data_IF_358806442515
#
_entry.id   IF_358806442515
#
_cell.length_a   1.000
_cell.length_b   1.000
_cell.length_c   1.000
_cell.angle_alpha   90.00
_cell.angle_beta   90.00
_cell.angle_gamma   90.00
#
_symmetry.space_group_name_H-M   'P 1'
#
loop_
_entity.id
_entity.type
_entity.pdbx_description
1 polymer ?
#
# COMPACT_ATOMS: atom_id res chain seq x y z
N UNK A 1 -51.92 -32.97 -26.03
CA UNK A 1 -50.77 -33.64 -26.39
C UNK A 1 -49.70 -33.62 -25.28
N UNK A 2 -50.25 -33.15 -24.19
CA UNK A 2 -50.45 -34.03 -22.95
C UNK A 2 -48.64 -34.78 -22.85
N UNK A 3 -48.33 -34.22 -21.28
CA UNK A 3 -47.86 -35.92 -20.20
C UNK A 3 -46.55 -35.83 -21.17
N UNK A 4 -45.18 -36.20 -19.55
CA UNK A 4 -45.42 -36.94 -18.09
C UNK A 4 -44.35 -36.02 -17.39
N UNK A 5 -44.61 -35.74 -16.09
CA UNK A 5 -43.80 -36.34 -15.22
C UNK A 5 -44.12 -37.54 -14.57
N UNK A 6 -43.40 -38.41 -14.22
CA UNK A 6 -42.50 -37.99 -12.78
C UNK A 6 -41.28 -38.69 -12.54
N UNK A 7 -40.69 -38.97 -11.49
CA UNK A 7 -41.07 -39.09 -10.10
C UNK A 7 -39.73 -38.89 -8.79
N UNK A 8 -39.32 -38.35 -8.01
CA UNK A 8 -38.89 -38.29 -6.81
C UNK A 8 -38.28 -40.00 -6.12
N UNK A 9 -37.25 -40.47 -5.98
CA UNK A 9 -36.63 -41.67 -5.06
C UNK A 9 -35.22 -41.75 -5.13
N UNK A 10 -34.29 -41.26 -4.25
CA UNK A 10 -33.11 -41.98 -3.54
C UNK A 10 -32.32 -41.62 -2.22
N UNK A 11 -33.42 -41.92 -1.73
CA UNK A 11 -33.11 -41.56 -0.22
C UNK A 11 -31.60 -41.52 0.22
N UNK A 12 -31.39 -40.45 1.09
CA UNK A 12 -29.97 -40.95 2.66
C UNK A 12 -29.63 -42.41 2.56
N UNK A 13 -28.12 -42.32 2.84
CA UNK A 13 -27.22 -43.05 3.69
C UNK A 13 -25.58 -42.66 3.48
N UNK A 14 -24.83 -42.23 4.15
CA UNK A 14 -24.37 -42.37 5.04
C UNK A 14 -23.55 -41.63 6.10
N UNK A 15 -24.25 -41.25 7.10
CA UNK A 15 -23.50 -40.69 7.64
C UNK A 15 -22.85 -41.44 9.26
N UNK A 16 -21.56 -41.73 9.95
CA UNK A 16 -21.35 -42.65 11.28
C UNK A 16 -20.76 -43.70 10.71
N UNK A 17 -19.49 -43.60 10.98
CA UNK A 17 -18.23 -44.49 11.46
C UNK A 17 -16.79 -44.25 11.04
N UNK A 18 -15.84 -44.23 11.93
CA UNK A 18 -15.26 -44.81 13.04
C UNK A 18 -14.51 -43.49 14.27
N UNK A 19 -15.04 -43.50 15.61
CA UNK A 19 -13.69 -42.43 15.97
C UNK A 19 -12.34 -44.74 16.21
N UNK A 20 -11.64 -43.97 17.32
CA UNK A 20 -10.73 -44.88 17.81
C UNK A 20 -9.54 -45.10 17.42
N UNK A 21 -8.50 -45.07 18.20
CA UNK A 21 -7.12 -45.51 19.08
C UNK A 21 -6.01 -44.87 18.78
N UNK A 22 -6.14 -44.43 20.34
CA UNK A 22 -5.44 -44.87 21.37
C UNK A 22 -3.93 -45.21 21.32
N UNK A 23 -3.06 -45.17 21.75
CA UNK A 23 -2.85 -44.16 22.28
C UNK A 23 -0.84 -44.16 22.16
N UNK A 24 -0.20 -43.39 23.59
CA UNK A 24 1.43 -43.91 24.13
C UNK A 24 2.06 -43.11 23.67
N UNK A 25 2.75 -41.87 23.84
CA UNK A 25 3.85 -42.14 24.90
C UNK A 25 4.06 -40.66 25.15
N UNK A 26 4.11 -40.46 27.28
CA UNK A 26 4.72 -39.70 28.07
C UNK A 26 6.11 -39.42 27.42
N UNK A 27 6.78 -38.18 27.79
CA UNK A 27 7.74 -37.98 28.80
C UNK A 27 7.69 -36.13 28.86
N UNK A 28 7.16 -35.95 30.34
CA UNK A 28 7.46 -35.14 31.49
C UNK A 28 9.28 -34.17 31.02
N UNK A 29 9.17 -33.06 31.08
CA UNK A 29 9.55 -32.26 32.10
C UNK A 29 9.20 -30.75 32.17
N UNK A 30 8.46 -31.04 33.45
CA UNK A 30 8.05 -29.40 34.28
C UNK A 30 9.93 -29.55 35.36
N UNK A 31 9.91 -27.73 35.46
CA UNK A 31 10.22 -27.00 36.22
C UNK A 31 9.64 -25.43 35.76
N UNK A 32 9.59 -24.75 37.52
CA UNK A 32 9.04 -23.52 37.46
C UNK A 32 9.34 -22.39 37.95
N UNK A 33 9.58 -21.51 38.17
CA UNK A 33 9.44 -20.11 38.77
C UNK A 33 9.97 -18.82 37.86
N UNK A 34 9.36 -17.65 38.04
CA UNK A 34 8.78 -16.91 39.39
C UNK A 34 7.82 -15.73 38.80
N UNK A 35 6.88 -15.52 40.09
CA UNK A 35 6.28 -14.35 40.01
C UNK A 35 7.15 -12.97 40.38
N UNK A 36 6.93 -12.09 39.58
CA UNK A 36 7.49 -10.42 39.80
C UNK A 36 6.65 -9.51 40.49
N UNK A 37 6.52 -9.30 41.80
CA UNK A 37 4.99 -8.21 42.25
C UNK A 37 6.13 -6.88 41.77
N UNK A 38 5.75 -5.84 41.05
CA UNK A 38 6.40 -4.30 41.70
C UNK A 38 4.81 -3.18 41.42
N UNK A 39 5.35 -3.04 43.00
CA UNK A 39 4.36 -1.99 43.56
C UNK A 39 4.32 -0.57 42.93
N UNK A 40 3.24 -0.31 43.11
CA UNK A 40 2.91 1.30 42.78
C UNK A 40 3.95 2.42 43.29
N UNK A 41 3.79 3.35 42.88
CA UNK A 41 4.34 4.77 43.64
C UNK A 41 3.63 5.98 42.46
N UNK A 42 2.51 6.08 43.21
CA UNK A 42 1.97 7.62 42.70
C UNK A 42 3.07 8.65 43.25
N UNK A 43 2.44 9.25 42.33
CA UNK A 43 3.19 10.88 41.93
C UNK A 43 2.54 11.79 41.89
N UNK A 44 2.11 12.41 43.49
CA UNK A 44 0.49 13.10 43.15
C UNK A 44 1.28 14.42 42.88
N UNK A 45 1.29 15.20 42.11
CA UNK A 45 1.38 17.02 41.97
C UNK A 45 -0.29 17.35 41.56
N UNK A 46 -0.36 18.35 42.76
CA UNK A 46 -1.42 19.28 42.77
C UNK A 46 -1.59 20.64 41.83
N UNK A 47 -2.78 21.09 41.71
CA UNK A 47 -3.21 21.81 40.25
C UNK A 47 -4.52 22.44 40.92
N UNK A 48 -4.84 23.49 41.09
CA UNK A 48 -5.58 24.42 41.75
C UNK A 48 -6.73 24.34 41.07
N UNK A 49 -7.81 24.28 41.52
CA UNK A 49 -9.49 24.67 41.55
C UNK A 49 -10.15 26.26 41.15
N UNK A 50 -10.64 26.32 40.28
CA UNK A 50 -11.00 28.00 39.64
C UNK A 50 -12.23 27.36 39.22
N UNK A 51 -13.29 28.01 39.63
CA UNK A 51 -14.60 28.04 39.03
C UNK A 51 -14.91 28.95 38.11
N UNK A 52 -16.60 28.11 38.14
CA UNK A 52 -17.55 28.09 36.74
C UNK A 52 -17.34 29.89 36.38
N UNK A 53 -18.21 30.25 35.17
CA UNK A 53 -19.07 30.83 34.67
C UNK A 53 -19.68 30.53 32.83
N UNK A 54 -21.05 30.48 33.28
CA UNK A 54 -21.99 30.43 32.13
C UNK A 54 -21.48 31.35 31.35
N UNK A 55 -22.28 31.53 29.95
CA UNK A 55 -22.73 32.49 29.52
C UNK A 55 -22.86 31.89 27.79
N UNK A 56 -24.45 32.42 27.65
CA UNK A 56 -25.30 32.55 26.59
C UNK A 56 -24.63 33.05 24.88
N UNK A 57 -24.67 32.17 24.00
CA UNK A 57 -24.27 33.57 22.67
C UNK A 57 -25.96 33.37 22.11
N UNK A 58 -26.06 34.90 21.39
CA UNK A 58 -27.18 34.67 20.58
C UNK A 58 -27.13 34.50 18.84
N UNK A 59 -27.72 34.08 18.40
CA UNK A 59 -28.04 34.21 16.69
C UNK A 59 -27.98 35.50 16.23
N UNK A 60 -27.82 35.65 14.74
CA UNK A 60 -27.80 36.53 13.54
C UNK A 60 -26.93 36.77 12.72
N UNK A 61 -27.09 36.81 11.12
CA UNK A 61 -28.31 36.93 10.24
C UNK A 61 -27.76 36.49 9.00
N UNK A 62 -28.66 35.96 8.00
CA UNK A 62 -28.52 36.05 6.67
C UNK A 62 -28.83 36.86 5.74
N UNK A 63 -27.82 38.04 5.08
CA UNK A 63 -28.76 38.66 4.11
C UNK A 63 -27.91 38.35 2.37
N UNK A 64 -28.31 38.08 1.43
CA UNK A 64 -27.60 37.72 0.31
C UNK A 64 -27.29 39.00 -0.48
N UNK A 65 -26.45 38.54 -1.68
CA UNK A 65 -25.95 39.07 -2.49
C UNK A 65 -26.56 39.20 -3.99
N UNK A 66 -26.83 40.15 -4.38
CA UNK A 66 -27.41 40.39 -6.01
C UNK A 66 -26.32 40.75 -7.25
N UNK A 67 -26.82 41.25 -7.93
CA UNK A 67 -26.16 41.01 -9.35
C UNK A 67 -24.75 41.94 -9.94
N UNK A 68 -24.74 41.56 -10.60
CA UNK A 68 -23.83 42.41 -12.23
C UNK A 68 -23.17 43.45 -12.46
N UNK A 69 -22.21 43.35 -13.79
CA UNK A 69 -22.07 44.10 -14.42
C UNK A 69 -20.85 43.77 -15.19
N UNK A 70 -21.01 44.18 -16.49
CA UNK A 70 -20.40 43.53 -17.78
C UNK A 70 -19.36 44.52 -18.56
N UNK A 71 -18.06 44.08 -19.12
CA UNK A 71 -17.64 44.64 -20.06
C UNK A 71 -16.44 45.41 -19.52
N UNK A 72 -15.12 45.96 -20.20
CA UNK A 72 -14.52 45.95 -21.60
C UNK A 72 -13.27 44.83 -21.98
N UNK A 73 -13.26 44.94 -23.10
CA UNK A 73 -12.08 44.72 -23.87
C UNK A 73 -11.26 46.07 -23.70
N UNK A 74 -9.59 45.67 -23.94
CA UNK A 74 -8.64 46.22 -24.51
C UNK A 74 -7.31 45.70 -24.67
N UNK A 75 -6.57 45.79 -25.60
CA UNK A 75 -5.31 45.49 -26.38
C UNK A 75 -4.09 45.80 -25.56
N UNK A 76 -3.14 44.91 -26.25
CA UNK A 76 -1.50 45.34 -26.75
C UNK A 76 -0.87 45.02 -25.59
N UNK A 77 0.24 43.84 -25.38
CA UNK A 77 1.53 43.73 -25.23
C UNK A 77 1.90 42.88 -24.88
N UNK A 78 2.53 41.94 -26.23
CA UNK A 78 3.70 40.70 -25.94
C UNK A 78 4.89 40.86 -25.23
N UNK A 79 4.76 40.84 -23.74
CA UNK A 79 5.90 40.73 -23.87
C UNK A 79 7.36 39.22 -23.83
N UNK A 80 8.05 39.58 -24.48
CA UNK A 80 8.91 38.47 -25.04
C UNK A 80 10.27 38.23 -23.53
N UNK A 81 9.79 37.70 -22.38
CA UNK A 81 10.75 37.30 -21.59
C UNK A 81 11.30 36.23 -22.62
N UNK A 82 13.44 37.08 -22.39
CA UNK A 82 13.96 36.01 -23.07
C UNK A 82 14.55 34.98 -21.63
N UNK A 83 14.17 34.08 -22.12
CA UNK A 83 14.66 32.29 -21.18
C UNK A 83 16.25 32.55 -21.25
N UNK A 84 16.86 32.32 -20.11
CA UNK A 84 18.31 32.39 -19.97
C UNK A 84 18.76 31.21 -20.02
N UNK A 85 20.03 30.83 -20.47
CA UNK A 85 20.21 29.18 -21.63
C UNK A 85 20.34 28.11 -19.70
N UNK A 86 19.65 27.30 -19.91
CA UNK A 86 19.58 25.72 -19.34
C UNK A 86 20.70 25.26 -18.90
N UNK A 87 21.71 25.74 -18.19
CA UNK A 87 22.37 24.67 -17.06
C UNK A 87 21.70 23.61 -16.91
N UNK A 88 22.96 22.55 -16.88
CA UNK A 88 22.51 21.21 -16.39
C UNK A 88 21.72 21.27 -14.91
N UNK A 89 21.01 21.61 -14.41
CA UNK A 89 19.77 20.71 -13.57
C UNK A 89 19.27 19.52 -13.86
N UNK A 90 19.45 18.82 -13.08
CA UNK A 90 18.78 17.32 -12.45
C UNK A 90 16.95 17.97 -12.66
N UNK A 91 16.26 17.93 -14.00
CA UNK A 91 14.69 18.52 -13.65
C UNK A 91 14.16 18.37 -11.93
N UNK A 92 13.69 19.12 -11.62
CA UNK A 92 13.27 19.58 -10.16
C UNK A 92 12.12 17.87 -9.95
N UNK A 93 12.66 16.89 -9.62
CA UNK A 93 12.44 15.87 -9.70
C UNK A 93 11.00 15.77 -9.21
N UNK A 94 10.12 16.29 -9.28
CA UNK A 94 8.83 15.22 -9.07
C UNK A 94 8.22 15.93 -7.81
N UNK A 95 7.09 16.92 -7.83
CA UNK A 95 5.71 17.18 -6.91
C UNK A 95 5.72 16.00 -5.68
N UNK A 96 6.55 15.39 -4.86
CA UNK A 96 6.70 14.01 -4.49
C UNK A 96 5.44 13.80 -3.34
N UNK A 97 4.83 13.13 -3.92
CA UNK A 97 3.49 12.80 -3.40
C UNK A 97 3.83 11.99 -2.11
N UNK A 98 3.12 12.85 -0.75
CA UNK A 98 3.17 12.40 0.66
C UNK A 98 3.07 10.90 0.54
N UNK A 99 3.71 10.17 1.22
CA UNK A 99 2.86 8.65 1.42
C UNK A 99 3.28 8.90 3.25
N UNK A 100 2.62 7.86 3.55
CA UNK A 100 2.62 7.01 5.34
C UNK A 100 2.90 5.55 5.10
N UNK A 101 3.75 5.18 6.11
CA UNK A 101 3.62 3.83 5.91
C UNK A 101 3.36 3.63 7.45
N UNK A 102 1.84 2.97 7.49
CA UNK A 102 1.88 2.27 8.69
C UNK A 102 1.77 0.92 8.85
N UNK A 103 2.07 0.74 9.99
CA UNK A 103 2.52 -1.03 10.43
C UNK A 103 1.22 -0.96 11.64
N UNK A 104 0.26 -2.25 10.97
CA UNK A 104 -0.48 -2.67 11.78
C UNK A 104 -0.31 -4.08 12.34
N UNK A 105 -0.22 -3.92 13.61
CA UNK A 105 -0.02 -5.04 14.44
C UNK A 105 -1.53 -6.22 15.09
N UNK A 106 -1.51 -6.99 14.14
CA UNK A 106 -2.70 -8.28 14.79
C UNK A 106 -2.01 -9.17 15.63
N UNK A 107 -2.97 -9.49 16.36
CA UNK A 107 -2.98 -11.13 17.41
C UNK A 107 -4.10 -11.89 16.75
N UNK A 108 -3.69 -13.12 16.56
CA UNK A 108 -4.85 -13.56 15.83
C UNK A 108 -5.69 -14.10 17.35
N UNK A 109 -6.85 -14.06 17.33
CA UNK A 109 -7.80 -14.82 18.33
C UNK A 109 -8.49 -16.00 17.92
N UNK A 110 -8.20 -16.25 16.70
CA UNK A 110 -9.16 -17.66 16.42
C UNK A 110 -7.54 -18.30 15.84
N UNK A 111 -8.02 -19.36 14.90
CA UNK A 111 -7.04 -19.90 14.12
C UNK A 111 -7.27 -18.87 12.83
N UNK A 112 -6.09 -18.88 12.18
CA UNK A 112 -5.90 -18.15 10.71
C UNK A 112 -4.98 -18.86 9.84
N UNK A 113 -5.66 -19.20 8.44
CA UNK A 113 -4.31 -19.84 7.38
C UNK A 113 -4.29 -18.95 6.25
N UNK A 114 -3.30 -18.64 6.28
CA UNK A 114 -3.11 -17.57 5.11
C UNK A 114 -2.31 -18.64 4.08
N UNK A 115 -2.77 -18.17 2.80
CA UNK A 115 -1.75 -18.76 1.65
C UNK A 115 -1.08 -17.96 1.44
N UNK A 116 0.18 -18.54 -0.01
CA UNK A 116 1.00 -17.33 -0.43
C UNK A 116 1.16 -15.98 -0.96
N UNK A 117 -0.72 -16.35 -0.93
CA UNK A 117 -0.90 -14.56 -1.59
C UNK A 117 -1.92 -14.28 -0.53
N UNK A 118 -1.89 -13.57 0.91
CA UNK A 118 -2.52 -13.11 1.97
C UNK A 118 -2.76 -11.79 1.23
N UNK A 119 -2.67 -11.12 0.66
CA UNK A 119 -3.07 -9.62 0.61
C UNK A 119 -3.96 -9.40 -0.57
N UNK A 120 -4.68 -10.67 -1.33
CA UNK A 120 -5.80 -11.05 -2.05
C UNK A 120 -6.94 -11.00 -1.36
N UNK A 121 -6.51 -11.98 0.12
CA UNK A 121 -7.89 -11.57 1.38
C UNK A 121 -8.25 -10.49 1.91
N UNK A 122 -6.93 -9.59 2.39
CA UNK A 122 -6.73 -8.50 3.28
C UNK A 122 -7.52 -7.27 2.01
N UNK A 123 -7.35 -7.52 0.72
CA UNK A 123 -7.56 -6.41 -0.26
C UNK A 123 -9.10 -6.76 0.11
N UNK A 124 -9.72 -8.09 -0.33
CA UNK A 124 -11.09 -8.18 -0.40
C UNK A 124 -12.14 -7.82 0.50
N UNK A 125 -11.36 -8.51 1.91
CA UNK A 125 -11.86 -8.26 3.24
C UNK A 125 -12.00 -6.46 3.44
N UNK A 126 -10.93 -5.65 3.36
CA UNK A 126 -11.17 -4.05 2.91
C UNK A 126 -11.92 -3.65 2.28
N UNK A 127 -11.89 -4.12 1.43
CA UNK A 127 -13.27 -3.85 0.33
C UNK A 127 -14.75 -3.48 0.74
N UNK A 128 -14.90 -4.33 1.08
CA UNK A 128 -15.97 -5.14 1.54
C UNK A 128 -16.75 -4.14 3.01
N UNK A 129 -15.58 -4.58 4.01
CA UNK A 129 -16.03 -3.81 5.46
C UNK A 129 -15.68 -1.80 5.16
N UNK A 130 -15.27 -1.36 3.89
CA UNK A 130 -14.99 0.14 3.35
C UNK A 130 -16.34 0.16 2.77
N UNK A 131 -17.09 -0.84 1.80
CA UNK A 131 -18.12 -0.20 1.02
C UNK A 131 -19.16 -0.30 2.63
N UNK A 132 -19.33 -1.18 3.53
CA UNK A 132 -20.45 -1.00 4.21
C UNK A 132 -20.23 0.07 5.51
N UNK A 133 -19.04 0.75 5.42
CA UNK A 133 -18.80 1.78 6.31
C UNK A 133 -19.38 3.13 6.08
N UNK A 134 -18.65 3.48 4.66
CA UNK A 134 -19.12 4.59 4.08
C UNK A 134 -20.09 4.56 2.80
N UNK A 135 -20.42 3.61 2.38
CA UNK A 135 -21.44 3.34 1.36
C UNK A 135 -23.29 3.80 2.16
N UNK A 136 -23.47 5.43 1.43
CA UNK A 136 -25.43 5.42 1.79
C UNK A 136 -26.48 5.19 1.24
N UNK A 137 -25.56 4.27 0.13
CA UNK A 137 -26.38 3.23 -0.92
C UNK A 137 -26.91 1.88 -0.59
N UNK A 138 -26.11 1.51 0.62
CA UNK A 138 -26.26 0.34 1.06
C UNK A 138 -25.81 -0.99 0.40
N UNK A 139 -24.85 -0.44 -0.15
CA UNK A 139 -23.59 -1.37 -1.00
C UNK A 139 -24.49 -2.24 -1.96
N UNK A 140 -25.40 -1.12 -3.02
CA UNK A 140 -25.68 -1.42 -4.21
C UNK A 140 -24.17 -1.18 -5.08
N UNK A 141 -24.12 -2.12 -6.32
CA UNK A 141 -23.27 -1.82 -7.33
C UNK A 141 -22.79 0.17 -7.27
N UNK A 142 -21.68 0.34 -7.97
CA UNK A 142 -21.14 1.54 -7.71
C UNK A 142 -21.30 2.32 -9.11
N UNK A 143 -21.22 1.13 -10.36
CA UNK A 143 -21.74 1.38 -11.76
C UNK A 143 -22.99 2.40 -11.54
N UNK A 144 -22.97 3.32 -12.45
CA UNK A 144 -23.71 3.83 -12.64
C UNK A 144 -24.66 4.54 -11.00
N UNK A 145 -24.11 4.66 -10.23
CA UNK A 145 -24.38 5.31 -8.78
C UNK A 145 -24.05 6.74 -9.14
N UNK A 146 -24.98 7.76 -8.07
CA UNK A 146 -25.41 8.96 -8.49
C UNK A 146 -24.10 9.75 -7.77
N UNK A 147 -23.76 9.80 -6.74
CA UNK A 147 -22.81 9.96 -6.00
C UNK A 147 -21.33 9.19 -6.57
N UNK A 148 -20.93 8.33 -7.38
CA UNK A 148 -19.76 8.27 -7.67
C UNK A 148 -18.65 9.28 -7.85
N UNK A 149 -18.49 9.96 -8.35
CA UNK A 149 -17.37 10.79 -8.33
C UNK A 149 -16.72 11.25 -7.10
N UNK A 150 -17.68 11.58 -6.29
CA UNK A 150 -17.32 12.40 -5.29
C UNK A 150 -17.43 11.21 -3.42
N UNK A 151 -17.76 10.09 -4.22
CA UNK A 151 -18.14 8.83 -2.91
C UNK A 151 -16.70 8.64 -2.88
N UNK A 152 -16.44 8.48 -1.35
CA UNK A 152 -15.67 8.28 -0.91
C UNK A 152 -15.04 6.59 -0.93
N UNK A 153 -15.85 5.83 -0.99
CA UNK A 153 -14.98 4.42 -1.12
C UNK A 153 -15.17 4.19 -2.98
N UNK A 154 -15.06 4.92 -3.63
CA UNK A 154 -14.86 4.49 -5.19
C UNK A 154 -13.16 5.65 -5.57
N UNK A 155 -13.04 6.59 -4.92
CA UNK A 155 -12.17 7.57 -4.58
C UNK A 155 -11.07 6.66 -3.79
N UNK A 156 -10.92 6.17 -2.75
CA UNK A 156 -10.17 4.80 -2.27
C UNK A 156 -9.95 3.76 -2.38
N UNK A 157 -10.68 3.37 -3.48
CA UNK A 157 -10.80 1.78 -3.04
C UNK A 157 -10.95 1.24 -4.71
N UNK A 158 -11.69 1.97 -5.38
CA UNK A 158 -12.24 1.81 -7.20
C UNK A 158 -11.89 3.15 -7.83
N UNK A 159 -11.07 3.59 -7.58
CA UNK A 159 -10.80 5.01 -8.30
C UNK A 159 -10.93 5.11 -9.69
N UNK A 160 -12.03 6.20 -10.33
CA UNK A 160 -12.12 6.21 -12.28
C UNK A 160 -10.76 6.91 -12.48
N UNK A 161 -10.91 6.92 -13.95
CA UNK A 161 -10.20 7.35 -14.66
C UNK A 161 -11.42 7.98 -15.79
N UNK A 162 -10.99 9.59 -16.28
CA UNK A 162 -11.47 10.05 -17.55
C UNK A 162 -11.35 9.10 -19.18
N UNK A 163 -9.96 8.57 -18.68
CA UNK A 163 -9.64 7.53 -20.03
C UNK A 163 -8.35 7.83 -20.63
N UNK A 164 -8.13 9.00 -20.72
CA UNK A 164 -7.28 9.85 -22.02
C UNK A 164 -6.55 10.43 -20.59
N UNK A 165 -5.42 10.27 -20.83
CA UNK A 165 -4.37 11.39 -20.07
C UNK A 165 -3.50 11.90 -21.13
N UNK A 166 -2.97 13.11 -20.69
CA UNK A 166 -2.17 14.02 -21.86
C UNK A 166 -0.76 13.56 -21.85
N UNK A 167 -0.36 13.28 -20.54
CA UNK A 167 0.85 12.89 -20.51
C UNK A 167 0.88 11.08 -20.25
N UNK A 168 0.34 10.41 -19.90
CA UNK A 168 0.41 8.62 -20.36
C UNK A 168 -0.80 8.46 -20.93
N UNK A 169 -1.46 8.60 -22.16
CA UNK A 169 -2.23 7.64 -22.88
C UNK A 169 -3.54 7.11 -22.26
N UNK A 170 -3.72 6.19 -23.11
CA UNK A 170 -5.21 5.42 -22.09
C UNK A 170 -4.86 5.24 -20.82
N UNK A 171 -5.48 5.42 -19.76
CA UNK A 171 -5.79 4.88 -18.38
C UNK A 171 -7.16 4.73 -18.00
N UNK A 172 -7.71 3.18 -18.31
CA UNK A 172 -8.47 2.78 -17.94
C UNK A 172 -9.06 3.08 -16.44
N UNK A 173 -8.34 3.22 -15.40
CA UNK A 173 -8.53 2.90 -14.36
C UNK A 173 -7.59 3.53 -13.69
N UNK A 174 -7.92 4.62 -12.59
CA UNK A 174 -6.41 5.20 -11.62
C UNK A 174 -6.01 3.98 -10.64
N UNK A 175 -4.81 4.45 -10.16
CA UNK A 175 -4.40 3.39 -9.14
C UNK A 175 -4.48 3.73 -7.77
N UNK A 176 -5.41 2.56 -7.08
CA UNK A 176 -5.57 2.97 -5.59
C UNK A 176 -4.42 3.55 -5.19
N UNK A 177 -4.93 4.23 -4.17
CA UNK A 177 -3.49 5.25 -3.36
C UNK A 177 -3.35 4.78 -2.08
N UNK A 178 -3.50 3.42 -2.23
CA UNK A 178 -2.81 2.62 -0.69
C UNK A 178 -2.17 1.23 -1.45
N UNK A 179 -1.19 0.61 -0.56
CA UNK A 179 -0.50 -0.62 -0.65
C UNK A 179 -1.04 -1.44 0.77
N UNK A 180 -1.49 -3.12 0.32
CA UNK A 180 -1.21 -3.44 1.49
C UNK A 180 -0.02 -4.79 1.41
N UNK A 181 0.58 -4.66 2.16
CA UNK A 181 2.24 -4.78 2.28
C UNK A 181 1.65 -6.14 4.04
N UNK A 182 1.74 -7.30 2.91
CA UNK A 182 1.85 -8.07 4.27
C UNK A 182 3.78 -9.03 4.67
N UNK A 183 3.75 -8.25 6.08
CA UNK A 183 4.90 -8.47 6.36
C UNK A 183 5.29 -9.51 7.27
N UNK A 184 4.39 -10.13 7.90
CA UNK A 184 4.92 -11.72 8.10
C UNK A 184 4.52 -12.91 6.72
N UNK A 185 5.87 -13.47 7.23
CA UNK A 185 5.84 -14.56 6.17
C UNK A 185 4.71 -15.59 5.93
N UNK A 186 4.67 -16.00 4.96
CA UNK A 186 3.50 -16.53 4.21
C UNK A 186 4.08 -17.73 2.84
N UNK A 187 3.47 -18.68 3.23
CA UNK A 187 1.98 -19.11 3.71
C UNK A 187 2.44 -19.44 5.16
N UNK A 188 0.84 -19.27 5.68
CA UNK A 188 1.31 -19.62 7.66
C UNK A 188 -0.06 -19.73 7.86
N UNK A 189 0.23 -20.55 9.33
CA UNK A 189 -0.77 -21.16 10.23
C UNK A 189 -0.77 -20.25 11.13
N UNK A 190 -1.36 -19.19 12.08
CA UNK A 190 -1.45 -18.38 13.43
C UNK A 190 -2.50 -19.34 14.40
N UNK A 191 -1.87 -19.56 15.22
CA UNK A 191 -2.95 -19.84 16.58
C UNK A 191 -3.31 -18.92 17.13
N UNK A 192 -4.47 -18.91 18.09
CA UNK A 192 -4.74 -17.62 18.88
C UNK A 192 -3.24 -17.42 19.78
N UNK A 193 -3.24 -15.81 20.05
CA UNK A 193 -1.92 -15.60 20.18
C UNK A 193 -0.67 -14.87 19.40
N UNK A 194 -0.75 -15.84 18.49
CA UNK A 194 0.15 -15.64 17.21
C UNK A 194 -0.13 -14.12 16.22
N UNK A 195 0.97 -13.23 16.39
CA UNK A 195 1.40 -11.58 15.98
C UNK A 195 1.37 -12.01 14.42
N UNK A 196 0.31 -11.25 13.72
CA UNK A 196 0.33 -10.94 12.27
C UNK A 196 0.84 -9.39 11.98
N UNK A 197 1.47 -8.93 11.10
CA UNK A 197 1.89 -7.80 10.56
C UNK A 197 1.67 -7.28 9.31
N UNK A 198 0.81 -6.34 9.31
CA UNK A 198 0.24 -5.93 8.11
C UNK A 198 0.76 -4.20 7.81
N UNK A 199 1.76 -4.21 6.91
CA UNK A 199 1.95 -2.75 6.24
C UNK A 199 0.69 -2.29 5.52
N UNK A 200 0.48 -0.94 6.04
CA UNK A 200 -0.72 -0.09 5.16
C UNK A 200 0.23 1.18 4.27
N UNK A 201 0.58 1.34 3.53
CA UNK A 201 0.74 2.42 2.43
C UNK A 201 -0.37 3.44 2.29
N UNK A 202 -0.16 4.55 2.91
CA UNK A 202 -1.03 5.36 2.18
C UNK A 202 -0.59 6.40 1.48
N UNK A 203 -1.33 7.00 0.70
CA UNK A 203 -0.61 7.43 -0.44
C UNK A 203 -1.65 8.91 -1.38
N UNK A 204 -0.79 10.13 -1.05
CA UNK A 204 -1.79 10.96 -1.02
C UNK A 204 -2.40 11.66 -0.29
N UNK A 205 -1.79 12.91 -0.43
CA UNK A 205 -3.11 14.21 1.03
C UNK A 205 -4.26 13.58 1.34
N UNK A 206 -5.38 13.68 0.26
CA UNK A 206 -6.75 13.30 0.50
C UNK A 206 -6.87 11.65 1.19
N UNK A 207 -5.89 10.65 0.48
CA UNK A 207 -6.27 9.68 1.26
C UNK A 207 -5.46 9.58 2.40
N UNK A 208 -4.52 10.18 3.33
CA UNK A 208 -4.05 10.53 4.61
C UNK A 208 -5.30 11.55 5.62
N UNK A 209 -5.96 12.17 4.64
CA UNK A 209 -6.98 13.07 5.11
C UNK A 209 -8.21 11.81 6.17
N UNK A 210 -8.24 10.86 4.88
CA UNK A 210 -9.36 9.50 5.05
C UNK A 210 -8.77 8.32 5.66
N UNK A 211 -7.44 8.62 5.97
CA UNK A 211 -7.33 7.46 6.90
C UNK A 211 -7.32 6.69 7.68
N UNK A 212 -8.67 7.51 8.50
CA UNK A 212 -9.71 6.82 10.21
C UNK A 212 -10.00 6.03 9.19
N UNK A 213 -11.21 5.71 8.21
CA UNK A 213 -11.90 5.13 7.24
C UNK A 213 -11.38 4.06 6.89
N UNK A 214 -9.85 3.87 6.26
CA UNK A 214 -9.28 2.73 6.24
C UNK A 214 -8.77 1.98 7.13
N UNK A 215 -8.30 2.35 7.88
CA UNK A 215 -7.84 1.66 9.30
C UNK A 215 -9.13 1.50 9.67
N UNK A 216 -10.09 1.78 10.49
CA UNK A 216 -11.67 1.36 10.36
C UNK A 216 -12.07 0.40 10.17
N UNK A 217 -12.17 0.07 8.91
CA UNK A 217 -12.09 -0.84 7.56
C UNK A 217 -11.47 -2.36 7.91
N UNK A 218 -9.97 -2.10 7.54
CA UNK A 218 -9.32 -2.99 8.07
C UNK A 218 -9.48 -3.79 9.40
N UNK A 219 -9.11 -2.55 10.12
CA UNK A 219 -9.86 -3.67 11.73
C UNK A 219 -11.18 -4.69 12.08
N UNK A 220 -11.92 -3.36 11.09
CA UNK A 220 -13.38 -4.14 10.67
C UNK A 220 -12.66 -5.61 10.23
N UNK A 221 -12.69 -5.83 9.13
CA UNK A 221 -12.44 -6.41 8.44
C UNK A 221 -11.33 -7.81 9.62
N UNK A 222 -10.99 -7.22 9.85
CA UNK A 222 -10.01 -8.73 10.81
C UNK A 222 -10.80 -8.97 11.89
N UNK A 223 -11.65 -8.29 12.17
CA UNK A 223 -12.40 -9.17 13.41
C UNK A 223 -13.42 -9.76 12.86
N UNK A 224 -14.10 -9.44 11.79
CA UNK A 224 -14.93 -10.36 11.28
C UNK A 224 -14.68 -11.58 10.55
N UNK A 225 -13.33 -11.61 10.40
CA UNK A 225 -12.50 -12.49 9.74
C UNK A 225 -11.98 -12.62 8.33
N UNK A 226 -10.40 -12.71 8.02
CA UNK A 226 -10.32 -12.94 6.98
C UNK A 226 -10.18 -14.52 5.93
N UNK A 227 -9.98 -14.42 4.88
CA UNK A 227 -9.67 -15.27 4.02
C UNK A 227 -10.60 -16.82 4.13
N UNK A 228 -10.39 -17.66 3.34
CA UNK A 228 -11.18 -18.99 3.43
C UNK A 228 -11.96 -19.03 4.93
N UNK A 229 -11.10 -19.40 5.67
CA UNK A 229 -11.40 -20.10 7.10
C UNK A 229 -11.81 -18.67 8.01
N UNK A 230 -12.14 -17.32 7.76
CA UNK A 230 -12.67 -16.15 8.06
C UNK A 230 -11.93 -16.16 9.55
N UNK A 231 -11.00 -16.03 9.51
CA UNK A 231 -9.83 -15.94 10.76
C UNK A 231 -9.92 -14.99 11.30
N UNK A 232 -10.08 -14.85 12.52
CA UNK A 232 -10.05 -13.38 13.20
C UNK A 232 -8.74 -13.09 14.18
N UNK A 233 -8.30 -11.75 14.07
CA UNK A 233 -7.18 -10.73 14.21
C UNK A 233 -7.84 -9.63 14.69
N UNK A 234 -7.24 -9.61 15.90
CA UNK A 234 -7.39 -8.43 16.67
C UNK A 234 -6.35 -7.15 16.32
N UNK A 235 -6.73 -5.70 16.15
CA UNK A 235 -5.48 -4.89 16.30
C UNK A 235 -5.15 -4.46 17.80
N UNK A 236 -3.68 -4.44 17.63
CA UNK A 236 -3.22 -4.19 19.05
C UNK A 236 -2.62 -3.17 19.08
N UNK A 237 -1.28 -2.25 18.07
CA UNK A 237 -1.10 -1.42 17.83
C UNK A 237 -1.02 -0.65 16.52
N UNK A 238 -0.78 0.21 16.05
CA UNK A 238 -1.01 1.32 14.85
C UNK A 238 0.49 2.09 14.95
N UNK A 239 1.44 1.91 14.11
CA UNK A 239 2.67 2.73 13.98
C UNK A 239 2.92 3.51 12.43
N UNK A 240 3.07 4.08 13.03
CA UNK A 240 4.16 5.49 11.60
C UNK A 240 5.08 4.80 11.95
N UNK A 241 5.54 4.53 10.68
CA UNK A 241 7.16 4.06 10.30
C UNK A 241 7.68 5.56 9.37
N UNK A 242 9.09 5.95 9.93
CA UNK A 242 10.45 6.54 9.44
C UNK A 242 10.72 5.56 7.46
N UNK A 243 10.22 6.33 6.52
CA UNK A 243 10.93 5.55 5.38
C UNK A 243 12.41 5.33 5.32
N UNK A 244 13.39 6.47 5.78
CA UNK A 244 14.46 6.62 5.59
C UNK A 244 15.56 6.19 7.23
N UNK A 245 14.70 6.25 8.32
CA UNK A 245 15.36 5.52 9.61
C UNK A 245 14.11 4.52 9.88
N UNK A 246 14.68 3.61 10.97
CA UNK A 246 14.16 2.69 11.75
C UNK A 246 13.02 3.23 12.83
N UNK A 247 13.02 4.20 12.70
CA UNK A 247 12.06 4.92 13.67
C UNK A 247 10.35 4.51 13.08
N UNK A 248 9.67 4.63 14.57
CA UNK A 248 8.52 4.43 14.50
C UNK A 248 7.60 4.94 15.69
N UNK A 249 6.03 6.00 15.45
CA UNK A 249 5.62 6.95 16.03
C UNK A 249 4.79 6.42 16.43
N UNK A 250 3.99 5.74 17.52
CA UNK A 250 2.79 5.14 17.43
C UNK A 250 0.93 6.15 17.38
N UNK A 251 0.50 5.56 16.49
CA UNK A 251 -0.77 6.58 16.08
C UNK A 251 -2.07 6.47 17.34
N UNK A 252 -1.53 5.43 18.38
CA UNK A 252 -2.78 5.79 19.49
C UNK A 252 -2.26 6.61 20.61
N UNK A 253 -3.16 7.81 21.05
CA UNK A 253 -2.72 8.62 21.84
C UNK A 253 -3.58 7.66 23.58
N UNK A 254 -2.66 8.08 24.37
CA UNK A 254 -3.36 7.78 25.78
C UNK A 254 -4.33 7.25 25.96
N UNK A 255 -5.73 7.65 25.23
CA UNK A 255 -6.80 7.24 25.49
C UNK A 255 -7.50 5.99 24.50
N UNK A 256 -5.99 5.47 23.66
CA UNK A 256 -6.07 4.47 22.99
C UNK A 256 -7.07 4.65 21.79
N UNK A 257 -7.40 6.06 21.57
CA UNK A 257 -7.86 6.93 20.23
C UNK A 257 -7.33 7.15 19.08
N UNK A 258 -7.34 6.76 17.98
CA UNK A 258 -6.50 7.03 16.64
C UNK A 258 -6.40 8.26 16.66
N UNK A 259 -4.83 8.68 16.51
CA UNK A 259 -4.45 10.08 15.81
C UNK A 259 -3.11 10.23 14.98
N UNK A 260 -3.01 10.28 14.24
CA UNK A 260 -1.98 9.98 13.02
C UNK A 260 -1.30 11.20 13.66
N UNK A 261 0.40 10.97 13.85
CA UNK A 261 1.67 11.85 14.07
C UNK A 261 1.47 12.43 12.95
N UNK A 262 2.34 13.53 13.08
CA UNK A 262 2.87 14.40 11.49
C UNK A 262 3.70 13.40 10.47
N UNK A 263 3.92 13.01 9.13
CA UNK A 263 4.53 12.34 8.63
C UNK A 263 5.55 12.91 8.69
N UNK A 264 6.28 11.32 8.35
CA UNK A 264 7.78 11.77 8.38
C UNK A 264 8.33 12.16 7.21
N UNK A 265 9.23 13.04 6.77
CA UNK A 265 10.13 13.68 5.77
C UNK A 265 10.41 12.38 5.00
N UNK A 266 10.42 12.76 3.16
CA UNK A 266 10.60 11.53 2.60
C UNK A 266 11.80 11.75 1.88
N UNK A 267 13.16 11.97 2.52
CA UNK A 267 14.05 12.03 2.03
C UNK A 267 15.35 10.87 0.97
N UNK A 268 14.76 11.86 -0.16
CA UNK A 268 15.53 10.34 -1.01
C UNK A 268 17.25 10.15 -0.87
N UNK A 269 17.95 9.05 -0.17
CA UNK A 269 19.45 9.07 -0.05
C UNK A 269 20.38 9.13 -0.86
N UNK A 270 21.45 9.39 -1.09
CA UNK A 270 22.31 9.86 -2.62
C UNK A 270 21.96 8.60 -3.38
N UNK A 271 22.34 8.60 -4.92
CA UNK A 271 22.47 7.58 -5.16
C UNK A 271 23.54 6.83 -5.78
N UNK A 272 23.99 5.36 -5.21
CA UNK A 272 24.92 4.14 -5.06
C UNK A 272 24.74 4.33 -6.41
N UNK A 273 26.38 4.18 -6.88
CA UNK A 273 26.92 3.73 -8.35
C UNK A 273 26.20 2.61 -8.92
N UNK A 274 26.19 1.58 -8.23
CA UNK A 274 25.50 0.31 -8.57
C UNK A 274 24.41 -0.69 -7.30
N UNK A 275 22.82 -0.97 -7.98
CA UNK A 275 22.09 -1.25 -6.91
C UNK A 275 21.79 -2.55 -7.12
N UNK A 276 21.54 -3.54 -6.36
CA UNK A 276 20.69 -4.76 -6.67
C UNK A 276 19.28 -4.32 -6.64
N UNK A 277 18.50 -5.10 -7.11
CA UNK A 277 17.05 -4.56 -6.96
C UNK A 277 16.94 -6.07 -6.59
N UNK A 278 15.81 -6.86 -5.11
CA UNK A 278 15.56 -7.91 -4.95
C UNK A 278 13.70 -7.66 -4.96
N UNK A 279 13.28 -8.70 -5.69
CA UNK A 279 11.89 -8.78 -5.79
C UNK A 279 11.31 -10.18 -4.92
N UNK A 280 10.82 -9.19 -4.16
CA UNK A 280 10.17 -9.78 -2.54
C UNK A 280 8.95 -10.35 -2.97
N UNK A 281 7.69 -9.49 -3.77
CA UNK A 281 6.90 -10.32 -4.28
C UNK A 281 6.17 -10.40 -5.59
N UNK A 282 5.81 -11.00 -6.53
CA UNK A 282 5.75 -11.51 -7.89
C UNK A 282 5.60 -9.51 -8.27
N UNK A 283 6.62 -9.49 -9.12
CA UNK A 283 6.29 -8.21 -9.98
C UNK A 283 5.49 -8.32 -11.66
N UNK A 284 4.56 -8.09 -11.32
CA UNK A 284 3.58 -8.35 -12.28
C UNK A 284 3.70 -6.86 -13.20
N UNK A 285 3.92 -7.25 -15.00
CA UNK A 285 4.23 -6.07 -15.77
C UNK A 285 3.52 -6.95 -16.87
N UNK A 286 3.00 -5.83 -17.97
CA UNK A 286 2.30 -6.07 -19.23
C UNK A 286 3.32 -5.11 -20.23
N UNK A 287 3.95 -5.68 -21.43
CA UNK A 287 4.27 -4.67 -22.04
C UNK A 287 3.76 -5.26 -23.67
N UNK A 288 2.94 -4.97 -24.38
CA UNK A 288 2.02 -4.74 -26.13
C UNK A 288 0.60 -5.83 -25.11
N UNK A 289 -0.22 -5.48 -24.30
CA UNK A 289 -1.15 -6.69 -23.99
C UNK A 289 -0.25 -8.08 -23.55
N UNK A 290 0.92 -8.72 -23.52
CA UNK A 290 1.29 -9.27 -22.72
C UNK A 290 1.72 -9.44 -21.37
N UNK A 291 1.91 -10.47 -20.76
CA UNK A 291 2.66 -10.59 -19.28
C UNK A 291 4.44 -10.26 -19.99
N UNK A 292 5.24 -10.26 -18.61
CA UNK A 292 6.40 -9.93 -19.36
C UNK A 292 7.05 -10.99 -18.12
N UNK A 293 7.33 -12.00 -18.83
CA UNK A 293 8.14 -13.44 -18.30
C UNK A 293 9.34 -12.71 -18.54
N UNK A 294 10.12 -13.59 -17.50
CA UNK A 294 11.87 -13.83 -17.58
C UNK A 294 12.69 -13.72 -19.09
N UNK A 295 12.06 -14.43 -20.06
CA UNK A 295 12.83 -13.88 -21.38
C UNK A 295 12.64 -12.41 -22.42
N UNK A 296 11.68 -11.70 -21.56
CA UNK A 296 11.13 -10.76 -22.36
C UNK A 296 11.80 -9.46 -21.20
N UNK A 297 12.17 -9.83 -20.27
CA UNK A 297 12.27 -9.01 -19.34
C UNK A 297 13.50 -7.90 -20.15
N UNK A 298 13.27 -6.41 -19.60
CA UNK A 298 14.32 -5.70 -19.62
C UNK A 298 14.35 -4.52 -18.38
N UNK A 299 15.39 -3.90 -18.31
CA UNK A 299 15.55 -3.07 -16.72
C UNK A 299 14.92 -1.64 -17.04
N UNK A 300 14.87 -1.25 -18.56
CA UNK A 300 14.13 -0.37 -19.10
C UNK A 300 12.33 -0.47 -18.90
N UNK A 301 12.11 -1.74 -18.97
CA UNK A 301 10.93 -1.82 -18.63
C UNK A 301 10.14 -1.98 -17.10
N UNK A 302 11.03 -2.18 -16.69
CA UNK A 302 11.22 -1.74 -15.09
C UNK A 302 10.90 -0.75 -14.33
N UNK A 303 11.74 0.47 -15.10
CA UNK A 303 12.28 1.44 -14.86
C UNK A 303 11.39 2.76 -15.45
N UNK A 304 10.52 2.20 -16.27
CA UNK A 304 8.93 2.80 -16.80
C UNK A 304 7.92 2.73 -16.49
N UNK A 305 7.77 1.47 -16.00
CA UNK A 305 6.67 1.12 -15.13
C UNK A 305 6.83 1.69 -13.68
N UNK A 306 7.86 1.88 -12.85
CA UNK A 306 7.96 3.16 -11.46
C UNK A 306 7.65 4.12 -12.26
N UNK A 307 8.08 4.65 -13.20
CA UNK A 307 7.79 6.35 -13.73
C UNK A 307 6.58 6.12 -13.69
N UNK A 308 6.26 5.51 -14.73
CA UNK A 308 4.55 5.60 -15.04
C UNK A 308 3.55 5.55 -14.00
N UNK A 309 4.10 4.41 -13.09
CA UNK A 309 3.14 4.01 -11.45
C UNK A 309 3.04 5.41 -10.83
N UNK A 310 4.33 5.84 -10.77
CA UNK A 310 4.27 7.17 -9.58
C UNK A 310 3.55 8.43 -10.24
N UNK A 311 4.17 8.57 -11.91
CA UNK A 311 3.33 9.74 -11.93
C UNK A 311 1.59 9.69 -12.22
N UNK A 312 1.06 8.66 -12.57
CA UNK A 312 -0.36 8.15 -12.26
C UNK A 312 -0.46 8.72 -11.18
N UNK A 313 -0.01 8.09 -9.83
CA UNK A 313 -0.34 8.05 -8.27
C UNK A 313 -0.08 9.85 -8.27
N UNK A 314 0.62 10.65 -8.75
CA UNK A 314 0.86 12.03 -8.73
C UNK A 314 -0.35 12.67 -9.42
N UNK A 315 -0.64 12.58 -10.46
CA UNK A 315 -1.62 13.34 -11.48
C UNK A 315 -3.03 12.90 -10.28
N UNK A 316 -3.53 11.48 -9.93
CA UNK A 316 -4.63 11.65 -9.24
C UNK A 316 -4.82 12.08 -7.96
N UNK A 317 -3.31 11.42 -7.12
CA UNK A 317 -3.89 11.87 -5.69
C UNK A 317 -2.98 12.48 -4.93
N UNK A 318 -1.75 13.39 -5.94
CA UNK A 318 -0.89 14.45 -5.56
C UNK A 318 -1.24 16.13 -6.14
N UNK A 319 -0.44 17.13 -5.77
CA UNK A 319 -0.77 18.01 -6.36
C UNK A 319 -0.77 18.69 -8.01
N UNK A 320 -1.17 17.17 -9.13
CA UNK A 320 -0.74 17.18 -10.32
C UNK A 320 -0.15 15.91 -11.14
N UNK A 321 0.27 16.52 -12.54
CA UNK A 321 1.50 15.40 -12.76
C UNK A 321 2.73 15.80 -12.71
N UNK A 322 3.61 15.09 -12.30
CA UNK A 322 4.73 15.63 -12.26
C UNK A 322 5.92 16.55 -13.40
N UNK A 323 6.32 17.56 -13.36
CA UNK A 323 6.56 17.78 -14.61
C UNK A 323 8.54 16.86 -15.05
N UNK A 324 8.01 15.92 -15.74
CA UNK A 324 8.93 14.96 -16.60
C UNK A 324 9.36 14.66 -18.09
N UNK A 325 10.38 14.82 -18.82
CA UNK A 325 10.52 14.63 -19.54
C UNK A 325 10.18 12.90 -20.02
N UNK A 326 9.14 12.27 -20.37
CA UNK A 326 9.05 11.05 -20.81
C UNK A 326 9.72 10.33 -21.72
N UNK A 327 9.95 11.52 -22.54
CA UNK A 327 10.70 11.10 -24.01
C UNK A 327 12.34 10.79 -23.57
N UNK A 328 13.09 11.65 -22.87
CA UNK A 328 14.08 11.53 -22.83
C UNK A 328 14.36 10.21 -21.30
N UNK A 329 13.20 10.16 -20.77
CA UNK A 329 13.29 8.82 -19.46
C UNK A 329 13.25 8.09 -20.45
N UNK A 330 12.37 7.39 -21.60
CA UNK A 330 12.22 6.20 -22.13
C UNK A 330 13.69 5.68 -22.82
N UNK A 331 14.39 6.84 -23.72
CA UNK A 331 15.45 6.92 -24.43
C UNK A 331 16.60 6.41 -23.85
N UNK A 332 16.68 7.28 -22.17
CA UNK A 332 17.65 6.90 -21.69
C UNK A 332 17.60 4.77 -21.02
N UNK A 333 15.55 4.70 -20.41
CA UNK A 333 15.87 3.15 -20.23
C UNK A 333 16.17 2.58 -21.18
N UNK A 334 15.69 2.76 -22.32
CA UNK A 334 16.12 1.72 -23.92
C UNK A 334 17.86 1.59 -23.86
N UNK A 335 18.30 2.06 -23.48
CA UNK A 335 19.88 2.13 -23.57
C UNK A 335 20.51 0.90 -22.29
N UNK A 336 19.84 1.31 -20.86
CA UNK A 336 19.83 0.37 -19.98
C UNK A 336 19.86 -1.19 -19.71
N UNK A 337 20.91 -2.19 -19.46
CA UNK A 337 20.91 -3.44 -19.72
C UNK A 337 21.28 -3.74 -18.02
N UNK A 338 20.62 -4.60 -17.82
CA UNK A 338 20.55 -5.44 -16.35
C UNK A 338 21.77 -6.26 -16.78
N UNK A 339 22.88 -6.12 -15.18
CA UNK A 339 23.22 -6.76 -14.71
C UNK A 339 23.47 -8.24 -14.91
N UNK A 340 23.99 -8.51 -14.10
CA UNK A 340 23.41 -10.07 -13.09
C UNK A 340 21.95 -10.16 -12.92
N UNK A 341 21.02 -10.95 -13.80
CA UNK A 341 19.88 -11.14 -13.37
C UNK A 341 19.65 -12.61 -12.96
N UNK A 342 18.71 -12.54 -11.84
CA UNK A 342 18.15 -14.46 -11.83
C UNK A 342 16.85 -14.06 -12.00
N UNK A 343 16.08 -14.54 -12.44
CA UNK A 343 14.55 -14.31 -12.73
C UNK A 343 13.49 -15.11 -12.98
N UNK A 344 12.88 -15.64 -12.00
CA UNK A 344 12.10 -16.56 -12.37
C UNK A 344 10.55 -15.94 -12.87
N UNK A 345 9.42 -17.12 -13.12
CA UNK A 345 8.10 -17.35 -12.84
C UNK A 345 7.50 -17.58 -11.45
N UNK A 346 6.79 -17.09 -10.66
CA UNK A 346 6.20 -17.40 -9.59
C UNK A 346 4.74 -17.74 -9.83
N UNK A 347 3.90 -18.19 -10.27
CA UNK A 347 2.35 -18.40 -9.96
C UNK A 347 1.89 -18.30 -8.99
N UNK A 348 0.76 -17.20 -8.94
CA UNK A 348 -0.01 -16.91 -7.97
C UNK A 348 -1.63 -17.55 -8.41
N UNK A 349 -2.74 -17.58 -7.43
CA UNK A 349 -3.87 -18.26 -7.93
C UNK A 349 -4.71 -17.40 -7.08
N UNK A 350 -5.49 -16.18 -7.03
CA UNK A 350 -6.39 -15.62 -6.72
C UNK A 350 -8.13 -16.12 -7.18
N UNK A 351 -8.99 -16.40 -6.06
CA UNK A 351 -10.61 -16.33 -6.04
C UNK A 351 -10.90 -15.14 -6.17
N UNK A 352 -11.47 -14.36 -7.28
CA UNK A 352 -12.09 -13.33 -7.27
C UNK A 352 -13.35 -13.69 -6.77
N UNK A 353 -14.26 -12.98 -5.49
CA UNK A 353 -14.96 -12.60 -4.78
C UNK A 353 -16.51 -11.80 -6.24
N UNK A 354 -16.03 -11.09 -6.93
CA UNK A 354 -17.05 -10.06 -7.50
C UNK A 354 -16.82 -11.34 -8.72
N UNK A 355 -16.51 -11.92 -9.58
CA UNK A 355 -16.80 -12.59 -10.63
C UNK A 355 -16.60 -13.95 -10.38
N UNK A 356 -17.00 -14.57 -9.65
CA UNK A 356 -16.88 -16.14 -8.67
C UNK A 356 -15.64 -16.79 -9.46
N UNK A 357 -14.18 -16.53 -10.05
CA UNK A 357 -13.36 -17.01 -10.94
C UNK A 357 -12.42 -17.09 -10.08
N UNK A 358 -11.48 -18.28 -10.75
CA UNK A 358 -9.98 -18.29 -10.12
C UNK A 358 -8.98 -17.65 -11.14
N UNK A 359 -8.48 -16.57 -10.90
CA UNK A 359 -7.13 -15.92 -11.33
C UNK A 359 -5.47 -16.21 -11.52
N UNK A 360 -5.09 -16.07 -12.38
CA UNK A 360 -3.66 -15.58 -12.47
C UNK A 360 -3.19 -14.57 -12.24
N UNK A 361 -2.80 -14.93 -10.91
CA UNK A 361 -1.84 -13.47 -10.28
C UNK A 361 -0.29 -13.65 -10.01
N UNK A 362 0.32 -14.20 -11.01
CA UNK A 362 1.62 -14.89 -10.98
C UNK A 362 2.55 -13.78 -11.73
N UNK A 363 4.25 -13.59 -11.52
CA UNK A 363 4.63 -12.48 -12.02
C UNK A 363 6.23 -12.99 -12.09
N UNK A 364 7.31 -11.81 -11.88
CA UNK A 364 8.72 -12.10 -11.47
C UNK A 364 9.02 -11.73 -10.74
N UNK A 365 9.82 -12.83 -10.11
CA UNK A 365 10.43 -12.90 -8.78
C UNK A 365 11.97 -13.36 -9.01
N UNK A 366 12.80 -12.92 -7.51
CA UNK A 366 14.39 -12.63 -7.99
C UNK A 366 14.98 -11.46 -7.69
N UNK A 367 16.03 -11.25 -8.57
CA UNK A 367 17.12 -10.05 -8.38
C UNK A 367 17.68 -10.01 -9.68
N UNK A 368 18.25 -8.72 -10.05
CA UNK A 368 18.83 -8.18 -10.97
C UNK A 368 19.45 -6.92 -10.27
N UNK A 369 20.62 -6.55 -10.84
CA UNK A 369 21.49 -5.67 -11.05
C UNK A 369 21.57 -4.48 -11.82
N UNK A 370 21.42 -3.35 -11.08
CA UNK A 370 21.41 -1.85 -11.79
C UNK A 370 22.33 -1.03 -11.72
N UNK A 371 23.59 -0.65 -13.03
CA UNK A 371 24.47 0.58 -13.43
C UNK A 371 23.48 1.67 -13.33
N UNK A 372 23.42 2.82 -11.71
CA UNK A 372 23.07 4.10 -11.80
C UNK A 372 24.21 4.99 -12.56
N UNK A 373 25.16 4.89 -12.71
CA UNK A 373 25.93 5.57 -13.56
C UNK A 373 25.38 6.26 -14.77
N UNK A 374 25.10 7.48 -15.10
CA UNK A 374 24.50 8.33 -15.84
C UNK A 374 23.26 7.63 -16.44
N UNK A 375 22.07 7.29 -14.96
CA UNK A 375 21.27 7.05 -15.32
C UNK A 375 20.38 7.14 -13.47
N UNK A 376 21.06 8.16 -12.96
CA UNK A 376 21.02 9.07 -11.96
C UNK A 376 19.43 9.14 -11.56
N UNK A 377 18.72 9.81 -12.97
CA UNK A 377 17.79 10.18 -13.10
C UNK A 377 16.31 9.21 -12.67
N UNK A 378 16.57 7.80 -12.67
CA UNK A 378 15.75 6.74 -11.86
C UNK A 378 15.63 6.88 -10.63
N UNK A 379 16.97 7.08 -9.47
CA UNK A 379 17.22 6.64 -8.35
C UNK A 379 15.71 6.98 -7.39
N UNK A 380 15.55 8.76 -7.55
CA UNK A 380 13.90 8.83 -6.71
C UNK A 380 13.01 7.84 -6.92
N UNK A 381 12.65 7.05 -8.19
CA UNK A 381 11.80 6.40 -8.81
C UNK A 381 11.79 4.78 -8.05
N UNK A 382 13.37 4.48 -8.38
CA UNK A 382 13.87 2.82 -7.81
C UNK A 382 13.29 3.32 -6.45
N UNK A 383 14.30 4.12 -5.33
CA UNK A 383 14.12 4.50 -3.74
C UNK A 383 12.19 4.45 -3.34
N UNK A 384 11.71 5.26 -3.82
CA UNK A 384 10.33 5.22 -2.93
C UNK A 384 9.39 4.02 -3.67
N UNK A 385 10.11 3.19 -4.73
CA UNK A 385 8.95 1.78 -5.30
C UNK A 385 9.05 1.13 -4.67
N UNK A 386 9.96 0.93 -3.02
CA UNK A 386 10.13 0.23 -2.49
C UNK A 386 9.10 0.14 -1.61
N UNK A 387 8.57 1.31 -1.29
CA UNK A 387 7.17 1.53 -0.54
C UNK A 387 5.69 1.24 -1.27
N UNK A 388 6.17 1.84 -3.01
CA UNK A 388 4.71 2.04 -3.28
C UNK A 388 4.65 0.80 -4.24
N UNK A 389 5.25 -0.09 -4.19
CA UNK A 389 5.70 -1.16 -5.40
C UNK A 389 5.52 -0.98 -6.83
N UNK A 390 5.98 -2.02 -7.39
CA UNK A 390 5.88 -1.50 -8.86
C UNK A 390 4.99 -2.73 -9.81
N UNK A 391 4.51 -2.51 -10.84
CA UNK A 391 3.20 -3.27 -11.52
C UNK A 391 1.98 -2.97 -11.41
N UNK A 392 1.31 -4.08 -11.74
CA UNK A 392 0.28 -3.95 -11.18
C UNK A 392 -0.16 -5.15 -10.12
N UNK A 393 -1.27 -4.69 -9.50
CA UNK A 393 -2.13 -5.26 -7.99
C UNK A 393 -1.20 -4.69 -7.09
N UNK A 394 -0.50 -3.92 -6.72
CA UNK A 394 -0.41 -3.55 -5.44
C UNK A 394 -0.51 -3.18 -4.31
N UNK A 395 -1.74 -2.92 -4.42
CA UNK A 395 -2.91 -2.73 -3.44
C UNK A 395 -3.15 -4.31 -2.94
N UNK A 396 -2.53 -5.14 -3.62
CA UNK A 396 -2.72 -6.56 -2.97
C UNK A 396 -1.14 -7.05 -2.11
N UNK A 397 -0.15 -5.79 -2.36
CA UNK A 397 1.35 -6.20 -2.30
C UNK A 397 2.13 -7.09 -3.17
N UNK A 398 1.45 -7.02 -4.44
CA UNK A 398 2.48 -7.61 -5.55
C UNK A 398 3.14 -6.09 -5.50
N UNK A 399 4.54 -7.00 -6.59
CA UNK A 399 5.77 -5.82 -6.93
C UNK A 399 6.25 -5.39 -6.21
N UNK A 400 6.40 -5.70 -4.27
CA UNK A 400 7.35 -5.04 -3.30
C UNK A 400 8.27 -5.95 -4.01
N UNK A 401 9.63 -5.50 -3.50
CA UNK A 401 11.12 -5.11 -3.65
C UNK A 401 11.98 -4.64 -3.10
N UNK A 402 13.20 -4.78 -2.39
CA UNK A 402 13.88 -4.10 -1.59
C UNK A 402 15.55 -3.70 -2.62
N UNK A 403 16.21 -2.78 -2.09
CA UNK A 403 17.22 -2.32 -3.07
C UNK A 403 18.35 -2.67 -1.87
N UNK A 404 19.86 -3.29 -2.36
CA UNK A 404 21.18 -3.31 -1.96
C UNK A 404 22.38 -2.56 -2.88
N UNK A 405 22.70 -1.20 -2.16
CA UNK A 405 23.41 -0.65 -2.70
C UNK A 405 24.42 -1.46 -2.78
N UNK A 406 25.68 -2.11 -4.22
CA UNK A 406 26.71 -2.94 -4.60
C UNK A 406 27.91 -1.63 -4.19
N UNK A 407 28.56 -2.12 -3.18
CA UNK A 407 29.58 -1.47 -2.88
C UNK A 407 30.44 -1.77 -4.28
N UNK A 408 31.69 -0.89 -4.45
CA UNK A 408 32.77 -0.57 -6.04
C UNK A 408 33.53 -1.77 -5.50
N UNK A 409 33.67 -2.56 -6.33
CA UNK A 409 34.90 -3.60 -6.46
C UNK A 409 36.20 -3.54 -6.36
N UNK A 410 36.45 -3.44 -4.92
CA UNK A 410 37.84 -2.38 -4.72
C UNK A 410 38.36 -1.55 -3.38
N UNK A 411 37.17 -1.78 -2.44
CA UNK A 411 37.24 -1.12 -1.31
C UNK A 411 37.17 -2.09 -0.24
N UNK A 412 38.83 -1.96 -0.15
CA UNK A 412 39.41 -2.56 1.28
C UNK A 412 38.98 -1.91 2.38
N UNK A 413 38.32 -1.98 3.12
CA UNK A 413 37.92 -0.96 4.86
C UNK A 413 39.21 -1.22 4.81
N UNK A 414 39.87 -0.17 5.21
CA UNK A 414 41.23 0.26 5.88
C UNK A 414 40.74 -0.07 7.39
N UNK A 415 41.28 -1.38 7.74
CA UNK A 415 41.06 -1.30 9.93
C UNK A 415 41.48 -0.65 9.84
N UNK A 416 40.24 0.69 10.57
CA UNK A 416 40.79 1.59 11.83
C UNK A 416 41.53 0.84 13.18
N UNK A 417 42.20 0.18 12.88
CA UNK A 417 43.10 -0.03 14.56
C UNK A 417 44.42 -0.26 14.64
N UNK A 418 45.03 0.95 14.54
CA UNK A 418 46.35 1.46 14.65
C UNK A 418 46.29 2.98 15.50
N UNK A 419 45.77 3.57 16.81
CA UNK A 419 46.50 3.83 17.77
C UNK A 419 46.37 3.74 19.05
N UNK A 420 46.99 2.65 19.52
CA UNK A 420 47.84 2.70 20.71
C UNK A 420 49.20 1.96 20.87
N UNK A 421 50.12 2.64 20.66
CA UNK A 421 51.37 2.77 21.18
C UNK A 421 52.49 3.40 21.15
#
# INVERSE_FOLDING_TARGET
MSNLFPSASARRAARHRARARSEALANTNQEPCQTGVFTERVCVIDLPTVASRDRSLPARQFLPATSAARRRLDSGRRAILSCPPRGNAVPDAARVIPLDILDLHFVAESEVAFGSFPGSAWRGALGHSLKRLVCIMRRRPCEGCAIEVSCLYTRLFEPRSDGRDPLLGRVDRAPQPFVLDCRTATPCRLRPGDPFLLRLVLIGRETREAAVYLLRAVEEAARHGIGPGRGRLRLAAIELRDPTGGNSISCMDASGRLRLPEPFPMTVPPAPERVRILLEAPLRMRHEGALVGPGRFTVGMFLMNLVRRQSLLARFHGDGPPDLDFRALRELASRLEAGEAQLAWREQLRRSARQATLMRMGGLVGRFELDLRGAEAFWPFLWRGQFLHAGKATSMGLGRYRLEPLEPPGGRTRDATEEMA
#
